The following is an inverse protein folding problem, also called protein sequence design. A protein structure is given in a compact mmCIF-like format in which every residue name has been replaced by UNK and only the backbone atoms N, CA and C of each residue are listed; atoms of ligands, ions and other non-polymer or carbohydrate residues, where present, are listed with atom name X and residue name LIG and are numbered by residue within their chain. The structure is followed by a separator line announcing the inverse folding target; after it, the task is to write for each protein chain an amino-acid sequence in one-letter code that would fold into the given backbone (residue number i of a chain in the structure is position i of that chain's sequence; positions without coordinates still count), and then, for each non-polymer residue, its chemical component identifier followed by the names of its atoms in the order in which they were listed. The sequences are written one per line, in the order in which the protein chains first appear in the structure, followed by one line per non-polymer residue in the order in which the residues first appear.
data_IF_055779567764
#
_entry.id   IF_055779567764
#
_cell.length_a   1.000
_cell.length_b   1.000
_cell.length_c   1.000
_cell.angle_alpha   90.00
_cell.angle_beta   90.00
_cell.angle_gamma   90.00
#
_symmetry.space_group_name_H-M   'P 1'
#
loop_
_entity.id
_entity.type
_entity.pdbx_description
1 polymer ?
#
# COMPACT_ATOMS: atom_id res chain seq x y z
N UNK A 1 -11.30 -20.44 12.89
CA UNK A 1 -11.30 -18.82 12.51
C UNK A 1 -12.79 -18.66 12.10
N UNK A 2 -13.39 -17.52 12.50
CA UNK A 2 -14.49 -17.46 12.22
C UNK A 2 -14.69 -16.40 11.03
N UNK A 3 -15.03 -16.85 9.69
CA UNK A 3 -15.27 -16.40 8.40
C UNK A 3 -16.30 -15.28 8.47
N UNK A 4 -17.26 -14.92 9.09
CA UNK A 4 -18.03 -13.82 9.45
C UNK A 4 -17.52 -12.17 9.64
N UNK A 5 -16.30 -12.72 10.69
CA UNK A 5 -15.28 -11.89 11.44
C UNK A 5 -14.36 -11.32 10.32
N UNK A 6 -13.58 -12.67 9.56
CA UNK A 6 -12.91 -11.97 8.56
C UNK A 6 -13.31 -11.05 6.99
N UNK A 7 -14.41 -11.27 6.84
CA UNK A 7 -15.38 -10.87 6.17
C UNK A 7 -15.33 -8.92 6.33
N UNK A 8 -15.74 -9.10 7.47
CA UNK A 8 -16.02 -7.94 8.43
C UNK A 8 -14.48 -7.00 8.34
N UNK A 9 -13.48 -7.92 8.72
CA UNK A 9 -12.06 -6.86 8.50
C UNK A 9 -11.87 -6.91 6.80
N UNK A 10 -12.00 -7.75 6.31
CA UNK A 10 -11.49 -7.20 4.92
C UNK A 10 -12.21 -5.99 4.28
N UNK A 11 -13.89 -6.17 4.66
CA UNK A 11 -14.29 -4.50 4.53
C UNK A 11 -13.96 -3.25 5.53
N UNK A 12 -13.65 -3.30 6.43
CA UNK A 12 -12.86 -2.39 7.77
C UNK A 12 -11.77 -2.06 7.07
N UNK A 13 -10.76 -2.72 6.82
CA UNK A 13 -9.50 -2.73 6.44
C UNK A 13 -9.15 -2.45 4.96
N UNK A 14 -9.99 -2.29 3.91
CA UNK A 14 -10.22 -1.60 2.88
C UNK A 14 -10.88 -0.21 3.03
N UNK A 15 -11.36 0.19 3.69
CA UNK A 15 -12.19 1.80 4.03
C UNK A 15 -10.58 2.02 4.99
N UNK A 16 -10.32 1.95 6.17
CA UNK A 16 -8.89 2.09 7.01
C UNK A 16 -7.61 2.49 5.69
N UNK A 17 -7.50 1.17 4.71
CA UNK A 17 -6.66 1.64 3.75
C UNK A 17 -6.69 2.99 3.30
N UNK A 18 -7.92 3.20 2.75
CA UNK A 18 -8.55 4.09 1.58
C UNK A 18 -8.33 5.37 2.53
N UNK A 19 -8.66 5.68 3.85
CA UNK A 19 -8.76 6.61 4.94
C UNK A 19 -7.39 7.20 5.18
N UNK A 20 -6.03 6.31 4.98
CA UNK A 20 -5.04 6.05 5.27
C UNK A 20 -4.53 6.78 3.78
N UNK A 21 -4.26 6.39 2.98
CA UNK A 21 -3.72 6.47 1.70
C UNK A 21 -4.74 7.80 0.74
N UNK A 22 -5.70 8.25 0.42
CA UNK A 22 -6.35 8.98 0.05
C UNK A 22 -5.47 10.47 0.63
N UNK A 23 -5.30 11.15 2.18
CA UNK A 23 -4.45 12.00 2.21
C UNK A 23 -2.86 11.88 2.09
N UNK A 24 -2.52 10.58 2.20
CA UNK A 24 -1.40 10.47 1.91
C UNK A 24 -0.39 10.77 0.61
N UNK A 25 -1.38 10.56 -0.27
CA UNK A 25 -1.25 10.75 -1.95
C UNK A 25 -2.03 12.22 -2.30
N UNK A 26 -2.51 12.75 -1.61
CA UNK A 26 -3.37 14.33 -1.85
C UNK A 26 -3.06 15.72 -1.17
N UNK A 27 -3.17 16.73 -1.40
CA UNK A 27 -2.98 18.35 -1.10
C UNK A 27 -1.16 18.11 -1.10
N UNK A 28 -0.46 18.78 -0.28
CA UNK A 28 0.75 18.76 -0.10
C UNK A 28 1.42 17.50 0.14
N UNK A 29 0.95 16.93 0.41
CA UNK A 29 1.72 15.14 0.57
C UNK A 29 2.46 14.34 -0.81
N UNK A 30 1.37 14.09 -1.66
CA UNK A 30 1.78 14.57 -2.88
C UNK A 30 3.16 14.48 -3.54
N UNK A 31 4.01 15.38 -3.06
CA UNK A 31 4.99 15.86 -3.15
C UNK A 31 6.40 15.87 -2.51
N UNK A 32 6.14 14.51 -1.64
CA UNK A 32 7.18 14.29 -1.01
C UNK A 32 8.07 13.18 -1.43
N UNK A 33 9.00 12.29 -1.35
CA UNK A 33 9.57 12.11 -2.14
C UNK A 33 9.40 10.44 -2.06
N UNK A 34 8.48 10.04 -1.05
CA UNK A 34 8.32 8.81 -0.82
C UNK A 34 6.94 8.71 -1.65
N UNK A 35 6.34 9.83 -1.91
CA UNK A 35 4.81 9.83 -2.79
C UNK A 35 4.86 9.57 -4.50
N UNK A 36 6.00 10.72 -4.68
CA UNK A 36 6.75 10.65 -6.17
C UNK A 36 6.98 9.75 -6.45
N UNK A 37 7.74 8.46 -5.46
CA UNK A 37 8.22 7.05 -5.83
C UNK A 37 7.03 6.41 -5.89
N UNK A 38 5.75 6.42 -5.49
CA UNK A 38 4.34 5.84 -6.43
C UNK A 38 4.07 5.92 -7.63
N UNK A 39 4.64 7.35 -8.41
CA UNK A 39 4.05 7.34 -9.80
C UNK A 39 4.88 6.63 -11.01
N UNK A 40 4.42 6.10 -12.24
CA UNK A 40 5.03 5.94 -13.36
C UNK A 40 6.18 6.42 -13.40
N UNK A 41 7.43 5.73 -13.75
CA UNK A 41 8.67 6.64 -13.80
C UNK A 41 8.62 7.64 -14.75
N UNK A 42 8.26 8.17 -16.05
CA UNK A 42 7.60 8.97 -16.98
C UNK A 42 6.86 10.29 -16.35
N UNK A 43 5.90 9.66 -15.50
CA UNK A 43 5.10 11.09 -15.07
C UNK A 43 6.59 11.52 -14.11
N UNK A 44 7.20 10.31 -13.05
CA UNK A 44 8.59 11.29 -11.95
C UNK A 44 9.61 12.57 -13.01
N UNK A 45 9.65 11.70 -14.66
CA UNK A 45 10.72 12.31 -15.17
C UNK A 45 10.07 13.59 -15.82
N UNK A 46 8.69 13.87 -16.29
CA UNK A 46 8.16 15.02 -16.41
C UNK A 46 8.51 15.75 -15.10
N UNK A 47 7.47 15.37 -14.41
CA UNK A 47 7.42 16.65 -12.90
C UNK A 47 8.49 16.84 -12.39
N UNK A 48 10.07 16.58 -12.92
CA UNK A 48 11.77 17.10 -12.51
C UNK A 48 11.61 17.95 -13.69
N UNK A 49 11.35 17.95 -14.55
CA UNK A 49 11.64 19.34 -15.40
C UNK A 49 11.62 20.32 -15.28
N UNK A 50 10.80 20.38 -14.13
CA UNK A 50 10.09 21.71 -13.79
C UNK A 50 10.14 21.90 -12.46
N UNK A 51 10.87 21.04 -11.67
CA UNK A 51 10.81 20.58 -10.05
C UNK A 51 12.56 20.45 -9.74
N UNK A 52 12.79 21.00 -8.64
CA UNK A 52 13.99 20.10 -8.56
C UNK A 52 13.90 18.76 -8.11
N UNK A 53 15.25 18.30 -8.63
CA UNK A 53 15.18 16.81 -8.38
C UNK A 53 15.38 16.29 -7.01
N UNK A 54 15.01 15.22 -6.67
CA UNK A 54 15.19 14.58 -5.40
C UNK A 54 15.15 13.30 -5.49
N UNK A 55 16.42 12.18 -4.72
CA UNK A 55 16.15 10.78 -4.60
C UNK A 55 14.65 10.09 -4.17
N UNK A 56 14.04 10.01 -4.99
CA UNK A 56 12.82 9.27 -4.62
C UNK A 56 12.99 7.39 -5.09
N UNK A 57 14.05 6.93 -5.46
CA UNK A 57 14.37 5.41 -5.83
C UNK A 57 13.89 4.50 -4.32
N UNK A 58 13.51 3.35 -4.20
CA UNK A 58 13.87 2.70 -3.42
C UNK A 58 14.58 2.78 -2.47
N UNK A 59 16.07 3.23 -2.43
CA UNK A 59 17.01 3.65 -1.70
C UNK A 59 17.14 4.74 -0.80
N UNK A 60 15.91 5.33 -1.54
CA UNK A 60 16.05 6.93 -0.88
C UNK A 60 15.73 6.62 0.91
N UNK A 61 16.64 7.39 1.59
CA UNK A 61 15.87 7.55 3.59
C UNK A 61 14.36 7.05 4.28
N UNK A 62 13.76 7.96 2.97
CA UNK A 62 12.57 8.84 3.06
C UNK A 62 11.71 7.42 2.68
N UNK A 63 11.84 6.94 1.04
CA UNK A 63 10.93 5.75 0.54
C UNK A 63 11.48 4.21 1.94
N UNK A 64 12.64 4.20 2.41
CA UNK A 64 13.27 3.04 3.26
C UNK A 64 12.06 3.25 4.69
N UNK A 65 12.45 4.41 5.42
CA UNK A 65 11.73 4.98 6.63
C UNK A 65 10.17 4.69 6.14
N UNK A 66 9.74 5.06 5.62
CA UNK A 66 7.89 4.92 5.53
C UNK A 66 7.53 3.88 5.17
N UNK A 67 8.12 3.20 4.29
CA UNK A 67 7.86 1.02 4.03
C UNK A 67 8.43 0.37 5.59
N UNK A 68 9.40 0.96 6.17
CA UNK A 68 9.76 0.53 7.46
C UNK A 68 8.61 0.68 8.52
N UNK A 69 8.15 1.99 8.57
CA UNK A 69 7.22 2.42 9.27
C UNK A 69 5.38 1.45 8.95
N UNK A 70 5.61 1.55 7.61
CA UNK A 70 4.28 0.73 7.05
C UNK A 70 4.22 -0.93 7.75
N UNK A 71 5.44 -1.53 7.68
CA UNK A 71 5.50 -2.76 8.10
C UNK A 71 5.08 -2.67 9.39
N UNK A 72 5.49 -1.95 10.53
CA UNK A 72 5.32 -1.96 11.85
C UNK A 72 3.72 -1.87 12.24
N UNK A 73 3.30 -0.82 11.05
CA UNK A 73 1.87 -0.30 11.13
C UNK A 73 0.98 -1.56 10.96
N UNK A 74 0.86 -2.07 9.93
CA UNK A 74 -0.07 -2.99 9.84
C UNK A 74 0.29 -4.60 10.17
N UNK A 75 1.57 -4.50 10.77
CA UNK A 75 1.62 -6.14 11.50
C UNK A 75 0.98 -5.25 12.97
N UNK A 76 0.57 -4.69 13.57
CA UNK A 76 0.43 -4.24 14.62
C UNK A 76 -1.26 -4.15 14.44
N UNK A 77 -1.73 -4.07 12.87
CA UNK A 77 -3.42 -3.60 12.42
C UNK A 77 -3.76 -5.29 12.77
N UNK A 78 -2.83 -6.13 11.65
CA UNK A 78 -2.95 -7.36 11.28
C UNK A 78 -3.14 -8.69 12.69
N UNK A 79 -2.21 -7.96 13.62
CA UNK A 79 -1.97 -9.05 14.93
C UNK A 79 -3.71 -8.96 15.57
N UNK A 80 -4.02 -7.44 15.53
CA UNK A 80 -5.71 -7.56 16.42
C UNK A 80 -6.25 -8.21 15.29
N UNK A 81 -6.44 -7.86 14.01
CA UNK A 81 -7.44 -9.12 13.23
C UNK A 81 -7.41 -10.89 13.58
N UNK A 82 -5.95 -10.92 13.71
CA UNK A 82 -6.05 -12.24 13.93
C UNK A 82 -6.47 -12.76 15.01
N UNK A 83 -6.90 -11.69 15.69
CA UNK A 83 -7.07 -11.98 17.62
C UNK A 83 -8.61 -12.22 17.23
N UNK A 84 -9.10 -11.28 16.80
CA UNK A 84 -10.55 -11.43 16.52
C UNK A 84 -11.18 -12.41 15.99
N UNK A 85 -10.30 -12.56 14.51
CA UNK A 85 -10.75 -13.74 13.99
C UNK A 85 -10.75 -15.16 14.45
N UNK A 86 -9.98 -15.40 15.75
CA UNK A 86 -9.55 -16.40 16.38
C UNK A 86 -8.17 -17.06 16.10
N UNK A 87 -7.39 -16.61 15.05
CA UNK A 87 -6.61 -17.58 14.81
C UNK A 87 -5.24 -18.06 16.27
N UNK A 88 -5.25 -19.17 16.18
CA UNK A 88 -4.58 -19.54 17.68
C UNK A 88 -3.28 -20.61 17.20
N UNK A 89 -2.91 -20.31 15.93
CA UNK A 89 -1.46 -20.43 15.63
C UNK A 89 -0.70 -19.99 14.62
N UNK A 90 0.90 -20.20 14.35
CA UNK A 90 1.51 -19.57 13.55
C UNK A 90 0.79 -19.73 11.88
N UNK A 91 0.34 -20.64 11.87
CA UNK A 91 0.02 -20.60 10.29
C UNK A 91 -1.44 -20.07 9.93
N UNK A 92 -2.48 -19.89 11.02
CA UNK A 92 -3.44 -19.03 11.19
C UNK A 92 -3.36 -17.82 11.07
N UNK A 93 -2.88 -17.31 11.81
CA UNK A 93 -2.25 -15.68 11.78
C UNK A 93 -1.43 -15.60 10.73
N UNK A 94 -0.60 -16.42 10.04
CA UNK A 94 0.81 -15.84 8.75
C UNK A 94 -0.65 -16.15 8.08
N UNK A 95 -1.36 -17.13 7.22
CA UNK A 95 -2.22 -17.37 5.63
C UNK A 95 -3.40 -16.36 5.90
N UNK A 96 -4.22 -15.58 7.29
CA UNK A 96 -5.25 -14.48 7.50
C UNK A 96 -4.39 -13.40 6.85
N UNK A 97 -3.21 -12.97 7.67
CA UNK A 97 -2.46 -12.00 7.26
C UNK A 97 -2.46 -11.93 5.82
N UNK A 98 -1.89 -12.65 5.31
CA UNK A 98 -1.09 -12.37 3.95
C UNK A 98 -2.40 -12.54 3.11
N UNK A 99 -3.61 -13.41 3.53
CA UNK A 99 -4.86 -13.32 2.71
C UNK A 99 -5.40 -11.78 2.76
N UNK A 100 -5.49 -11.06 3.89
CA UNK A 100 -6.02 -9.19 4.15
C UNK A 100 -4.80 -8.67 3.34
N UNK A 101 -3.35 -9.27 3.26
CA UNK A 101 -2.59 -8.23 2.74
C UNK A 101 -2.59 -8.56 1.02
N UNK A 102 -2.76 -9.58 0.54
CA UNK A 102 -3.07 -10.20 -0.71
C UNK A 102 -4.62 -9.16 -0.89
N UNK A 103 -5.86 -9.12 -0.26
CA UNK A 103 -7.08 -8.59 -0.32
C UNK A 103 -6.75 -7.22 -0.94
N UNK A 104 -6.03 -6.31 0.14
CA UNK A 104 -5.69 -4.97 0.06
C UNK A 104 -4.96 -4.93 -1.01
N UNK A 105 -4.56 -5.23 -1.28
CA UNK A 105 -3.10 -5.11 -2.75
C UNK A 105 -3.29 -5.40 -3.87
N UNK A 106 -4.67 -6.14 -3.38
CA UNK A 106 -5.95 -5.93 -5.22
C UNK A 106 -6.69 -4.80 -4.96
N UNK A 107 -7.32 -4.49 -3.98
CA UNK A 107 -8.49 -3.27 -3.84
C UNK A 107 -7.27 -2.12 -4.29
N UNK A 108 -6.04 -2.24 -3.32
CA UNK A 108 -5.50 -0.82 -4.05
C UNK A 108 -4.95 -0.74 -5.56
N UNK A 109 -4.63 -1.99 -6.27
CA UNK A 109 -4.11 -1.90 -7.74
C UNK A 109 -5.52 -1.59 -8.61
N UNK A 110 -6.52 -2.19 -7.93
CA UNK A 110 -7.60 -2.95 -9.32
C UNK A 110 -8.75 -1.37 -9.38
N UNK A 111 -8.79 -1.17 -7.70
CA UNK A 111 -9.49 0.28 -7.13
C UNK A 111 -9.34 1.58 -7.56
N UNK A 112 -7.90 1.97 -6.18
CA UNK A 112 -7.69 2.52 -6.40
C UNK A 112 -6.34 3.45 -6.82
N UNK A 113 -5.75 2.71 -7.41
CA UNK A 113 -4.64 2.62 -9.15
C UNK A 113 -5.67 3.23 -10.09
N UNK A 114 -6.59 2.07 -10.44
CA UNK A 114 -6.81 1.85 -12.28
C UNK A 114 -7.76 2.58 -12.17
N UNK A 115 -8.75 3.13 -11.02
CA UNK A 115 -10.38 3.65 -11.28
C UNK A 115 -9.85 4.95 -10.76
N UNK A 116 -9.79 5.03 -9.39
CA UNK A 116 -9.77 6.39 -8.39
C UNK A 116 -8.52 6.90 -9.02
N UNK A 117 -7.89 6.74 -8.34
CA UNK A 117 -6.37 8.15 -8.80
C UNK A 117 -6.26 8.33 -10.44
N UNK A 118 -6.18 7.34 -11.09
CA UNK A 118 -5.50 7.19 -12.41
C UNK A 118 -7.00 8.68 -13.26
N UNK A 119 -8.22 8.52 -12.67
CA UNK A 119 -9.59 9.65 -13.07
C UNK A 119 -9.58 11.08 -12.27
N UNK A 120 -8.79 10.85 -10.86
CA UNK A 120 -9.08 12.35 -10.54
C UNK A 120 -7.72 13.33 -10.57
N UNK A 121 -8.21 14.29 -10.84
CA UNK A 121 -6.81 15.02 -11.13
C UNK A 121 -6.11 16.11 -9.46
N UNK A 122 -6.95 15.74 -8.83
CA UNK A 122 -6.35 15.98 -7.22
C UNK A 122 -5.24 15.24 -6.86
N UNK A 123 -4.74 14.09 -7.46
CA UNK A 123 -3.58 13.02 -7.62
C UNK A 123 -2.59 13.39 -8.60
N UNK A 124 -3.19 13.99 -9.77
CA UNK A 124 -1.74 14.50 -10.68
C UNK A 124 -1.03 15.69 -9.68
N UNK A 125 0.55 15.02 -10.48
CA UNK A 125 1.42 16.00 -9.87
C UNK A 125 1.31 17.20 -10.82
N UNK A 126 1.76 18.68 -10.30
CA UNK A 126 1.80 19.81 -10.99
C UNK A 126 2.70 19.84 -12.27
N UNK A 127 2.42 20.40 -13.60
CA UNK A 127 3.03 19.77 -14.54
C UNK A 127 2.83 18.51 -15.38
N UNK A 128 2.57 17.88 -14.76
CA UNK A 128 2.09 16.11 -15.45
C UNK A 128 0.59 16.21 -15.75
N UNK A 129 -0.37 17.36 -15.92
CA UNK A 129 -1.94 17.18 -15.77
C UNK A 129 -2.11 16.77 -17.53
N UNK A 130 -1.36 16.45 -18.52
CA UNK A 130 -1.43 15.96 -19.83
C UNK A 130 -1.55 15.38 -19.82
N UNK A 131 -0.97 14.34 -19.20
CA UNK A 131 -0.17 13.13 -18.87
C UNK A 131 -0.92 11.96 -18.71
N UNK A 132 -2.72 11.76 -19.22
CA UNK A 132 -3.50 10.94 -19.45
C UNK A 132 -3.25 9.54 -19.22
N UNK A 133 -2.51 9.27 -20.67
CA UNK A 133 -2.06 7.64 -20.65
C UNK A 133 -1.67 7.21 -19.17
N UNK A 134 -0.15 7.96 -19.14
CA UNK A 134 0.60 7.87 -18.00
C UNK A 134 0.05 7.68 -16.71
N UNK A 135 -1.26 8.32 -16.57
CA UNK A 135 -2.08 7.68 -14.93
C UNK A 135 -2.95 6.47 -15.13
N UNK A 136 -2.77 6.01 -16.57
CA UNK A 136 -3.53 4.72 -16.99
C UNK A 136 -2.95 3.53 -17.01
N UNK A 137 -1.60 4.00 -16.27
CA UNK A 137 -0.80 2.64 -16.80
C UNK A 137 -0.84 1.45 -15.93
N UNK A 138 -2.01 0.75 -15.95
CA UNK A 138 -1.82 -0.60 -15.73
C UNK A 138 -0.89 -1.56 -15.16
N UNK A 139 -0.35 -1.96 -15.97
CA UNK A 139 1.27 -2.86 -15.83
C UNK A 139 2.07 -2.35 -14.69
N UNK A 140 2.17 -1.33 -14.75
CA UNK A 140 2.79 -0.62 -13.10
C UNK A 140 2.24 -0.48 -12.58
N UNK A 141 1.12 -0.79 -11.84
CA UNK A 141 0.89 -1.21 -10.83
C UNK A 141 0.88 -2.42 -10.57
N UNK A 142 -0.23 -3.32 -11.41
CA UNK A 142 -0.01 -4.80 -11.56
C UNK A 142 1.29 -5.07 -11.15
N UNK A 143 2.47 -4.97 -11.93
CA UNK A 143 4.43 -5.02 -11.27
C UNK A 143 4.46 -4.54 -10.28
N UNK A 144 3.97 -3.67 -9.52
CA UNK A 144 3.72 -2.89 -8.17
C UNK A 144 3.42 -4.22 -7.17
N UNK A 145 2.48 -4.43 -7.33
CA UNK A 145 1.39 -5.87 -6.24
C UNK A 145 2.15 -6.75 -6.22
N UNK A 146 2.62 -7.19 -7.64
CA UNK A 146 3.21 -8.48 -7.63
C UNK A 146 4.75 -8.56 -6.67
N UNK A 147 5.43 -7.45 -7.03
CA UNK A 147 7.00 -7.38 -6.57
C UNK A 147 7.24 -5.87 -6.60
N UNK A 148 7.65 -5.04 -5.56
CA UNK A 148 7.83 -5.75 -4.11
C UNK A 148 6.50 -6.26 -3.26
N UNK A 149 5.01 -5.45 -3.86
CA UNK A 149 4.27 -5.86 -2.91
C UNK A 149 3.95 -7.21 -2.15
N UNK A 150 3.88 -7.80 -3.19
CA UNK A 150 3.86 -9.25 -2.53
C UNK A 150 4.86 -9.67 -1.19
N UNK A 151 6.13 -9.24 -1.58
CA UNK A 151 7.49 -9.61 -0.59
C UNK A 151 6.80 -8.73 0.81
N UNK A 152 6.32 -7.34 0.53
CA UNK A 152 5.75 -6.87 1.56
C UNK A 152 4.86 -7.51 2.98
N UNK A 153 3.60 -7.95 1.80
CA UNK A 153 2.85 -8.85 2.29
C UNK A 153 3.35 -10.06 3.38
N UNK A 154 4.19 -10.72 2.70
CA UNK A 154 4.87 -12.08 3.08
C UNK A 154 5.56 -11.27 4.10
N UNK A 155 6.34 -10.35 4.24
CA UNK A 155 7.15 -9.83 5.77
C UNK A 155 6.01 -9.67 6.30
N UNK A 156 4.92 -8.83 6.08
CA UNK A 156 4.02 -8.75 6.99
C UNK A 156 3.65 -9.48 7.98
N UNK A 157 2.64 -10.65 6.92
CA UNK A 157 2.54 -11.82 7.50
C UNK A 157 3.47 -12.62 8.40
N UNK A 158 4.23 -12.76 8.17
CA UNK A 158 5.62 -13.62 9.11
C UNK A 158 5.52 -12.71 10.42
N UNK A 159 5.88 -11.39 10.49
CA UNK A 159 5.74 -11.12 11.43
C UNK A 159 4.96 -11.11 12.58
N UNK A 160 3.21 -10.39 11.99
CA UNK A 160 2.04 -11.03 12.35
C UNK A 160 2.17 -11.99 13.04
N UNK A 161 2.81 -13.18 12.03
CA UNK A 161 2.31 -14.75 12.88
C UNK A 161 3.39 -15.03 14.33
N UNK A 162 4.75 -14.38 14.19
CA UNK A 162 5.29 -14.46 15.38
C UNK A 162 4.91 -14.04 16.23
N UNK A 163 4.37 -12.46 16.06
CA UNK A 163 3.77 -11.82 17.24
C UNK A 163 2.55 -12.33 17.93
N UNK A 164 1.70 -12.80 16.99
CA UNK A 164 0.32 -13.57 17.82
C UNK A 164 0.76 -14.80 18.57
N UNK A 165 1.75 -15.84 17.86
CA UNK A 165 1.93 -16.55 18.72
C UNK A 165 2.97 -16.33 20.18
N UNK A 166 3.53 -14.90 20.23
CA UNK A 166 3.81 -15.00 21.84
C UNK A 166 2.78 -14.15 23.04
N UNK A 167 1.52 -13.65 22.48
CA UNK A 167 0.62 -13.04 22.44
C UNK A 167 -0.80 -14.24 22.92
N UNK A 168 -0.21 -15.54 22.14
CA UNK A 168 -1.50 -16.31 22.43
C UNK A 168 -1.20 -17.96 23.46
#
# INVERSE_FOLDING_TARGET
MNISVILIEMAVFAAIFTAIVIPASSGNRKYTPEAIHNYPPDIQEEYFKTHPRVDVSYRSKNVILAKSLGILLFTAILAACCHFAGAKTFWQSFWLTFGLMAWIGLYDTCFLDWVLFANLKMFRLEGTEHMDEAYHQKWFHLKGVLFPGSLFGLTVAALTALITMLIH
#
